data_IF_811729312903
#
_entry.id   IF_811729312903
#
_cell.length_a   1.000
_cell.length_b   1.000
_cell.length_c   1.000
_cell.angle_alpha   90.00
_cell.angle_beta   90.00
_cell.angle_gamma   90.00
#
_symmetry.space_group_name_H-M   'P 1'
#
loop_
_entity.id
_entity.type
_entity.pdbx_description
1 polymer ?
#
# COMPACT_ATOMS: atom_id res chain seq x y z
N UNK A 1 -25.96 -22.17 -6.38
CA UNK A 1 -24.77 -22.13 -6.08
C UNK A 1 -24.07 -23.03 -5.11
N UNK A 2 -23.28 -23.80 -5.77
CA UNK A 2 -22.43 -24.94 -4.86
C UNK A 2 -21.71 -24.88 -4.18
N UNK A 3 -22.41 -25.71 -2.34
CA UNK A 3 -21.51 -25.63 -1.62
C UNK A 3 -19.99 -25.85 -2.01
N UNK A 4 -19.11 -25.15 -1.29
CA UNK A 4 -17.56 -24.77 -1.35
C UNK A 4 -16.97 -24.98 0.19
N UNK A 5 -16.14 -26.16 0.49
CA UNK A 5 -15.62 -25.50 2.03
C UNK A 5 -14.41 -25.07 1.38
N UNK A 6 -14.05 -23.88 2.34
CA UNK A 6 -12.60 -23.05 1.91
C UNK A 6 -12.03 -23.36 3.73
N UNK A 7 -10.37 -22.95 3.29
CA UNK A 7 -9.85 -22.87 4.28
C UNK A 7 -8.76 -22.03 3.93
N UNK A 8 -8.16 -20.75 5.62
CA UNK A 8 -7.27 -20.21 5.40
C UNK A 8 -6.39 -20.74 5.83
N UNK A 9 -4.72 -20.41 4.56
CA UNK A 9 -3.58 -20.63 5.26
C UNK A 9 -2.74 -19.66 5.53
N UNK A 10 -1.54 -19.23 6.51
CA UNK A 10 -0.88 -18.43 6.62
C UNK A 10 0.69 -18.73 6.13
N UNK A 11 1.03 -17.85 5.45
CA UNK A 11 2.56 -18.58 5.03
C UNK A 11 3.92 -17.66 5.44
N UNK A 12 4.86 -17.52 5.85
CA UNK A 12 5.66 -17.33 6.55
C UNK A 12 6.80 -16.83 5.57
N UNK A 13 6.91 -17.55 4.18
CA UNK A 13 7.59 -17.09 3.30
C UNK A 13 6.60 -16.11 2.64
N UNK A 14 5.54 -16.34 2.31
CA UNK A 14 4.37 -14.95 1.74
C UNK A 14 5.12 -13.48 2.66
N UNK A 15 4.70 -13.70 3.88
CA UNK A 15 5.15 -12.78 4.82
C UNK A 15 6.39 -12.08 4.38
N UNK A 16 7.36 -13.43 4.39
CA UNK A 16 8.84 -12.63 4.15
C UNK A 16 8.95 -11.85 3.06
N UNK A 17 8.42 -11.91 1.65
CA UNK A 17 8.28 -11.51 0.55
C UNK A 17 7.27 -10.06 0.86
N UNK A 18 6.05 -10.10 1.48
CA UNK A 18 5.15 -8.65 1.76
C UNK A 18 5.93 -7.60 2.59
N UNK A 19 6.54 -8.40 3.50
CA UNK A 19 7.52 -7.00 3.94
C UNK A 19 8.04 -6.34 3.45
N UNK A 20 8.81 -6.83 2.50
CA UNK A 20 9.71 -6.08 1.44
C UNK A 20 9.07 -5.20 1.12
N UNK A 21 8.02 -5.75 0.12
CA UNK A 21 6.93 -5.21 -0.30
C UNK A 21 6.21 -3.90 0.08
N UNK A 22 6.01 -4.20 1.14
CA UNK A 22 5.32 -3.46 2.56
C UNK A 22 6.55 -2.54 2.61
N UNK A 23 7.33 -2.77 2.75
CA UNK A 23 8.29 -1.32 3.72
C UNK A 23 8.64 -0.31 2.76
N UNK A 24 8.89 -1.03 1.30
CA UNK A 24 8.86 0.81 -0.38
C UNK A 24 7.52 0.64 0.05
N UNK A 25 6.54 0.12 0.34
CA UNK A 25 5.29 1.12 -0.04
C UNK A 25 5.29 2.77 1.15
N UNK A 26 5.69 2.13 2.24
CA UNK A 26 5.46 2.78 3.85
C UNK A 26 6.62 3.97 3.41
N UNK A 27 7.96 3.18 2.55
CA UNK A 27 8.74 4.74 2.67
C UNK A 27 8.18 5.33 1.33
N UNK A 28 7.74 5.13 0.43
CA UNK A 28 7.40 6.01 -0.19
C UNK A 28 6.34 6.76 0.14
N UNK A 29 5.42 6.29 0.90
CA UNK A 29 4.39 7.10 1.35
C UNK A 29 4.66 8.12 2.42
N UNK A 30 6.04 7.72 2.81
CA UNK A 30 6.76 8.78 3.87
C UNK A 30 7.45 9.88 3.13
N UNK A 31 7.64 9.53 1.95
CA UNK A 31 8.51 10.53 0.85
C UNK A 31 7.26 11.34 0.32
N UNK A 32 6.14 10.84 0.05
CA UNK A 32 4.68 11.90 -0.47
C UNK A 32 4.54 12.59 0.39
N UNK A 33 4.23 12.14 2.03
CA UNK A 33 3.97 12.94 3.06
C UNK A 33 5.03 14.03 3.64
N UNK A 34 6.25 13.94 2.92
CA UNK A 34 6.88 14.69 3.00
C UNK A 34 7.17 16.02 2.00
N UNK A 35 6.62 15.27 0.66
CA UNK A 35 6.27 16.76 0.16
C UNK A 35 5.61 17.52 -0.15
N UNK A 36 4.48 16.91 0.56
CA UNK A 36 3.40 17.40 0.87
C UNK A 36 3.00 18.30 2.04
N UNK A 37 4.23 17.87 3.53
CA UNK A 37 4.18 18.90 4.43
C UNK A 37 4.77 20.38 3.77
N UNK A 38 5.89 20.09 2.93
CA UNK A 38 6.74 21.12 2.38
C UNK A 38 5.74 22.43 1.53
N UNK A 39 5.18 21.37 1.34
CA UNK A 39 4.32 22.39 -0.02
C UNK A 39 3.27 23.14 0.91
N UNK A 40 2.43 22.24 1.96
CA UNK A 40 1.51 23.44 2.68
C UNK A 40 1.98 23.81 3.61
N UNK A 41 2.89 23.70 4.35
CA UNK A 41 3.77 24.54 5.79
C UNK A 41 4.17 26.18 4.52
N UNK A 42 4.30 25.69 3.29
CA UNK A 42 4.94 27.26 2.99
C UNK A 42 3.68 28.53 2.35
N UNK A 43 2.39 27.36 2.36
CA UNK A 43 1.28 28.60 2.17
C UNK A 43 0.87 28.73 3.46
N UNK A 44 0.83 30.26 3.52
CA UNK A 44 0.28 31.30 4.32
C UNK A 44 -0.93 31.73 4.18
N UNK A 45 -1.81 31.67 5.28
CA UNK A 45 -3.22 32.28 4.80
C UNK A 45 -3.49 33.54 5.88
N UNK A 46 -4.18 34.89 5.48
CA UNK A 46 -4.47 36.21 6.13
C UNK A 46 -5.24 35.64 7.10
N UNK A 47 -6.23 34.53 6.88
CA UNK A 47 -7.17 34.06 7.89
C UNK A 47 -7.21 32.61 8.40
N UNK A 48 -8.00 32.82 9.88
CA UNK A 48 -8.26 31.09 9.97
C UNK A 48 -9.06 30.51 9.42
N UNK A 49 -10.30 31.41 8.98
CA UNK A 49 -11.39 30.02 8.45
C UNK A 49 -10.72 30.10 7.32
N UNK A 50 -9.99 30.72 6.28
CA UNK A 50 -9.29 30.50 4.51
C UNK A 50 -8.32 28.66 5.28
N UNK A 51 -7.51 28.77 6.54
CA UNK A 51 -6.76 27.11 6.89
C UNK A 51 -7.87 26.56 6.71
N UNK A 52 -8.94 26.37 7.65
CA UNK A 52 -9.86 25.48 7.87
C UNK A 52 -10.23 25.10 6.61
N UNK A 53 -11.03 25.46 5.71
CA UNK A 53 -11.53 25.53 4.35
C UNK A 53 -10.16 24.45 3.64
N UNK A 54 -9.20 24.71 3.60
CA UNK A 54 -8.03 24.16 3.12
C UNK A 54 -7.86 22.57 3.34
N UNK A 55 -7.64 22.75 5.30
CA UNK A 55 -7.27 21.32 5.74
C UNK A 55 -8.97 20.52 5.34
N UNK A 56 -9.86 20.81 5.04
CA UNK A 56 -10.87 19.80 4.97
C UNK A 56 -10.94 19.92 3.41
N UNK A 57 -10.37 20.42 2.16
CA UNK A 57 -10.24 20.00 1.34
C UNK A 57 -8.74 18.83 0.70
N UNK A 58 -7.51 19.65 1.40
CA UNK A 58 -6.65 18.21 1.76
C UNK A 58 -6.75 17.17 2.49
N UNK A 59 -7.52 16.95 3.71
CA UNK A 59 -8.04 15.67 4.15
C UNK A 59 -8.54 14.90 3.19
N UNK A 60 -9.55 15.49 2.34
CA UNK A 60 -10.34 14.78 2.01
C UNK A 60 -10.00 14.13 0.33
N UNK A 61 -9.15 14.80 -0.11
CA UNK A 61 -8.26 14.89 -1.44
C UNK A 61 -7.05 14.19 -1.26
N UNK A 62 -6.25 14.68 -0.82
CA UNK A 62 -4.72 14.32 -0.33
C UNK A 62 -4.44 13.20 0.29
N UNK A 63 -5.22 13.25 1.51
CA UNK A 63 -5.18 12.45 2.48
C UNK A 63 -5.48 10.96 2.62
N UNK A 64 -6.72 10.85 1.79
CA UNK A 64 -7.85 9.87 1.67
C UNK A 64 -6.60 8.56 1.09
N UNK A 65 -5.39 8.51 0.01
CA UNK A 65 -4.59 7.90 0.42
C UNK A 65 -3.99 6.86 1.03
N UNK A 66 -3.51 7.88 1.90
CA UNK A 66 -2.83 7.28 2.73
C UNK A 66 -3.13 6.42 3.70
N UNK A 67 -1.92 5.07 3.72
CA UNK A 67 -2.55 3.59 4.20
C UNK A 67 -1.64 3.32 5.48
N UNK A 68 -1.10 3.64 5.51
CA UNK A 68 0.20 3.29 6.59
C UNK A 68 1.06 4.20 7.47
N UNK A 69 -0.22 5.41 7.46
CA UNK A 69 0.54 6.69 8.33
C UNK A 69 -0.81 7.57 8.88
N UNK A 70 -1.07 7.51 9.92
CA UNK A 70 -2.21 8.34 10.45
C UNK A 70 -1.37 10.06 10.68
N UNK A 71 -2.41 10.74 9.97
CA UNK A 71 -1.95 12.05 9.39
C UNK A 71 -2.95 12.94 10.50
N UNK A 72 -2.28 13.93 11.18
CA UNK A 72 -2.96 15.06 11.74
C UNK A 72 -2.29 16.28 11.08
N UNK A 73 -3.69 16.80 10.81
CA UNK A 73 -3.51 18.77 10.18
C UNK A 73 -3.45 19.59 11.31
N UNK A 74 -2.68 20.53 11.72
CA UNK A 74 -2.34 21.41 12.72
C UNK A 74 -2.60 22.64 12.00
N UNK A 75 -3.26 23.95 12.43
CA UNK A 75 -2.95 25.20 12.34
C UNK A 75 -2.11 26.14 12.74
N UNK A 76 -1.13 26.42 12.07
CA UNK A 76 0.05 27.02 13.38
C UNK A 76 -0.46 28.74 12.80
N UNK A 77 0.08 29.56 14.01
CA UNK A 77 -0.04 31.00 14.31
C UNK A 77 1.16 31.71 13.60
N UNK A 78 1.42 32.18 13.16
CA UNK A 78 2.80 33.11 12.82
C UNK A 78 2.60 34.71 12.89
N UNK A 79 3.67 35.19 13.09
CA UNK A 79 3.98 36.70 12.62
C UNK A 79 5.11 36.60 11.67
N UNK A 80 4.44 37.45 10.49
CA UNK A 80 5.50 37.77 9.27
C UNK A 80 5.26 38.88 8.99
N UNK A 81 6.82 40.00 9.01
CA UNK A 81 6.79 41.18 8.36
C UNK A 81 6.49 41.34 6.80
N UNK A 82 5.44 42.38 6.75
CA UNK A 82 5.05 43.16 6.15
C UNK A 82 6.02 43.09 4.99
N UNK A 83 5.12 42.84 3.61
CA UNK A 83 6.24 42.68 2.03
C UNK A 83 6.21 43.84 1.74
N UNK A 84 7.67 44.68 1.31
CA UNK A 84 7.42 45.82 1.43
C UNK A 84 9.01 46.65 1.35
N UNK A 85 9.40 47.29 0.66
CA UNK A 85 11.06 48.13 1.27
C UNK A 85 11.01 48.69 1.98
N UNK A 86 12.20 48.41 3.42
CA UNK A 86 11.90 48.94 4.39
C UNK A 86 11.74 50.70 4.44
N UNK A 87 11.42 51.22 5.45
CA UNK A 87 10.96 52.25 5.38
C UNK A 87 12.14 53.43 5.88
N UNK A 88 12.78 54.25 5.39
CA UNK A 88 13.83 55.01 6.01
C UNK A 88 13.75 56.04 7.33
N UNK A 89 12.32 55.64 7.85
CA UNK A 89 12.02 56.27 9.18
C UNK A 89 12.19 55.31 10.36
N UNK A 90 12.77 54.92 11.24
CA UNK A 90 12.80 53.85 12.12
C UNK A 90 11.17 53.52 13.02
N UNK A 91 10.68 53.81 11.99
CA UNK A 91 8.98 52.88 12.65
C UNK A 91 8.57 51.44 12.48
N UNK A 92 8.47 51.14 13.84
CA UNK A 92 7.93 49.73 13.93
C UNK A 92 7.91 48.82 12.50
N UNK A 93 8.91 47.76 12.81
CA UNK A 93 8.42 46.42 11.80
C UNK A 93 7.04 46.23 12.32
N UNK A 94 6.05 46.39 11.00
CA UNK A 94 4.51 46.00 10.76
C UNK A 94 4.76 44.19 10.66
N UNK A 95 4.35 43.74 11.50
CA UNK A 95 4.40 42.30 11.49
C UNK A 95 2.38 42.39 11.14
N UNK A 96 2.12 41.02 10.41
CA UNK A 96 1.27 40.42 9.91
C UNK A 96 1.10 39.47 10.72
N UNK A 97 -0.47 39.04 11.17
CA UNK A 97 -1.11 37.54 11.60
C UNK A 97 -1.25 36.75 10.58
N UNK A 98 -0.50 35.65 10.58
CA UNK A 98 -0.40 34.71 8.97
C UNK A 98 -0.18 33.33 9.82
N UNK A 99 -1.67 32.47 9.47
CA UNK A 99 -1.91 31.02 9.46
C UNK A 99 -1.00 30.22 8.52
N UNK A 100 -0.58 29.04 9.48
CA UNK A 100 0.15 28.13 7.96
C UNK A 100 -0.55 26.70 8.71
N UNK A 101 -0.57 25.30 7.99
CA UNK A 101 -0.68 24.42 8.05
C UNK A 101 0.47 23.53 8.11
N UNK A 102 0.62 22.84 9.07
CA UNK A 102 1.22 21.91 9.56
C UNK A 102 1.09 20.24 9.49
N UNK A 103 1.42 19.90 8.56
CA UNK A 103 1.03 17.95 8.51
C UNK A 103 1.98 17.25 9.51
N UNK A 104 1.58 16.62 10.07
CA UNK A 104 2.12 15.52 11.13
C UNK A 104 1.78 14.24 10.66
N UNK A 105 2.90 13.46 10.87
CA UNK A 105 2.87 12.09 10.42
C UNK A 105 3.24 11.03 10.85
N UNK A 106 2.34 9.89 11.61
CA UNK A 106 3.18 8.94 12.53
C UNK A 106 3.32 7.81 11.53
N UNK A 107 3.84 6.67 11.76
CA UNK A 107 3.16 5.42 11.56
C UNK A 107 2.47 4.56 11.82
N UNK A 108 1.55 4.05 11.47
CA UNK A 108 0.29 3.04 11.93
C UNK A 108 0.87 1.67 12.20
N UNK A 109 1.46 1.37 13.10
CA UNK A 109 2.08 -0.10 13.09
C UNK A 109 0.82 -1.28 13.22
N UNK A 110 -0.71 -0.52 13.18
CA UNK A 110 -1.30 -1.45 13.23
C UNK A 110 -2.10 -1.86 12.32
N UNK A 111 -2.39 -0.80 11.56
CA UNK A 111 -3.01 -0.82 9.89
C UNK A 111 -1.78 -1.51 9.20
N UNK A 112 -0.46 -1.29 9.45
CA UNK A 112 0.88 -2.15 8.80
C UNK A 112 0.78 -3.99 9.15
N UNK A 113 0.64 -4.45 10.74
CA UNK A 113 0.81 -5.54 10.92
C UNK A 113 -0.15 -6.04 10.79
N UNK A 114 -1.86 -5.45 10.38
CA UNK A 114 -3.05 -6.08 9.61
C UNK A 114 -2.68 -6.18 8.48
N UNK A 115 -2.11 -5.29 7.31
CA UNK A 115 -2.42 -5.46 6.16
C UNK A 115 -1.40 -6.43 5.54
N UNK A 116 -0.13 -6.70 6.63
CA UNK A 116 1.33 -7.35 6.21
C UNK A 116 0.67 -9.16 6.65
N UNK A 117 -0.71 -9.12 7.91
CA UNK A 117 -1.20 -10.46 7.72
C UNK A 117 -2.14 -11.21 7.03
N UNK A 118 -2.83 -9.97 6.31
CA UNK A 118 -3.88 -10.17 5.38
C UNK A 118 -2.88 -11.17 3.96
N UNK A 119 -2.16 -9.71 3.72
CA UNK A 119 -1.24 -10.52 2.38
C UNK A 119 -0.37 -11.73 2.48
N UNK A 120 -0.15 -11.75 3.45
CA UNK A 120 0.31 -13.28 3.96
C UNK A 120 -0.51 -14.32 3.92
N UNK A 121 -1.89 -13.99 3.76
CA UNK A 121 -2.80 -15.16 3.84
C UNK A 121 -3.17 -15.58 2.37
N UNK A 122 -3.59 -16.83 2.32
CA UNK A 122 -4.09 -17.14 1.35
C UNK A 122 -5.64 -18.25 1.44
N UNK A 123 -6.22 -18.33 0.71
CA UNK A 123 -7.54 -18.97 0.97
C UNK A 123 -7.51 -20.62 -0.35
N UNK A 124 -7.53 -21.50 0.04
CA UNK A 124 -7.93 -22.83 -0.80
C UNK A 124 -9.48 -23.21 -0.57
N UNK A 125 -10.04 -23.80 -1.64
CA UNK A 125 -11.23 -24.10 -2.08
C UNK A 125 -11.14 -25.47 -2.57
N UNK A 126 -12.40 -26.23 -1.75
CA UNK A 126 -12.85 -27.61 -2.06
C UNK A 126 -14.11 -28.16 -2.30
N UNK A 127 -14.11 -28.90 -3.41
CA UNK A 127 -15.67 -28.98 -3.63
C UNK A 127 -16.14 -30.14 -2.79
N UNK A 128 -15.30 -30.97 -2.00
CA UNK A 128 -15.95 -31.87 -1.27
C UNK A 128 -15.58 -31.20 0.16
N UNK A 129 -16.86 -31.49 0.66
CA UNK A 129 -17.34 -31.00 1.86
C UNK A 129 -16.83 -31.26 3.39
N UNK A 130 -16.21 -32.65 3.09
CA UNK A 130 -16.29 -33.56 4.36
C UNK A 130 -14.87 -33.23 4.74
N UNK A 131 -13.68 -33.35 3.23
CA UNK A 131 -12.34 -32.80 3.31
C UNK A 131 -11.50 -31.69 4.54
N UNK A 132 -10.83 -32.53 5.62
CA UNK A 132 -10.27 -31.46 6.41
C UNK A 132 -8.90 -30.62 5.62
N UNK A 133 -8.96 -29.15 6.69
CA UNK A 133 -8.21 -28.07 6.06
C UNK A 133 -6.88 -28.22 5.62
N UNK A 134 -6.35 -29.78 6.84
CA UNK A 134 -4.83 -30.00 6.13
C UNK A 134 -4.73 -30.83 4.55
N UNK A 135 -5.73 -31.66 4.53
CA UNK A 135 -5.34 -32.41 3.40
C UNK A 135 -5.45 -31.45 1.87
N UNK A 136 -6.51 -30.62 1.70
CA UNK A 136 -6.46 -29.30 1.39
C UNK A 136 -5.32 -28.69 1.20
N UNK A 137 -4.48 -28.73 2.15
CA UNK A 137 -3.49 -27.60 2.36
C UNK A 137 -2.62 -29.05 1.36
N UNK A 138 -2.37 -30.27 1.74
CA UNK A 138 -1.13 -31.15 1.28
C UNK A 138 -1.28 -31.51 -0.07
N UNK A 139 -3.00 -31.58 -0.67
CA UNK A 139 -3.02 -31.56 -1.87
C UNK A 139 -2.80 -30.95 -2.33
N UNK A 140 -2.85 -29.31 -2.33
CA UNK A 140 -2.38 -28.16 -2.79
C UNK A 140 -1.18 -27.97 -3.19
N UNK A 141 -0.22 -28.39 -2.23
CA UNK A 141 1.34 -28.63 -2.55
C UNK A 141 1.46 -29.99 -3.21
N UNK A 142 1.17 -30.35 -3.63
CA UNK A 142 1.63 -31.88 -4.30
C UNK A 142 1.07 -31.13 -6.32
N UNK A 143 0.18 -30.38 -5.97
CA UNK A 143 -0.40 -29.92 -7.56
C UNK A 143 0.89 -29.21 -8.35
N UNK A 144 1.78 -28.47 -7.76
CA UNK A 144 2.79 -28.41 -8.36
C UNK A 144 3.69 -28.99 -8.66
N UNK A 145 4.21 -30.01 -8.45
CA UNK A 145 4.98 -31.22 -8.49
C UNK A 145 4.33 -31.91 -10.02
N UNK A 146 2.98 -32.26 -9.79
CA UNK A 146 2.22 -32.52 -10.69
C UNK A 146 1.98 -32.04 -12.11
N UNK A 147 2.12 -30.28 -12.10
CA UNK A 147 1.88 -29.28 -13.29
C UNK A 147 3.17 -29.16 -14.14
N UNK A 148 4.33 -29.54 -12.88
CA UNK A 148 5.78 -29.90 -13.93
C UNK A 148 6.02 -31.22 -14.96
N UNK A 149 5.44 -31.98 -14.24
CA UNK A 149 5.14 -33.39 -15.09
C UNK A 149 4.09 -33.39 -15.48
N UNK A 150 3.19 -32.56 -15.91
CA UNK A 150 2.46 -32.24 -17.09
C UNK A 150 3.16 -31.41 -18.16
N UNK A 151 3.58 -29.96 -17.89
CA UNK A 151 4.84 -29.53 -18.83
C UNK A 151 5.73 -30.52 -19.52
N UNK A 152 6.47 -31.27 -18.58
CA UNK A 152 7.53 -32.15 -19.55
C UNK A 152 6.76 -32.65 -20.22
N UNK A 153 5.81 -33.64 -20.05
CA UNK A 153 4.66 -34.73 -21.03
C UNK A 153 4.12 -33.91 -22.43
N UNK A 154 3.49 -32.58 -22.13
CA UNK A 154 3.50 -31.57 -22.88
C UNK A 154 4.58 -31.03 -23.68
N UNK A 155 6.46 -31.54 -23.07
CA UNK A 155 6.83 -30.91 -24.38
C UNK A 155 7.01 -31.45 -25.78
N UNK A 156 7.25 -30.53 -26.84
CA UNK A 156 7.56 -30.70 -27.84
C UNK A 156 8.68 -31.80 -27.97
N UNK A 157 10.32 -31.77 -27.83
CA UNK A 157 10.48 -32.94 -27.64
C UNK A 157 10.36 -34.66 -27.32
N UNK A 158 9.49 -34.78 -26.31
CA UNK A 158 8.98 -35.69 -25.39
C UNK A 158 7.85 -36.30 -26.44
N UNK A 159 6.90 -35.02 -26.78
CA UNK A 159 5.58 -35.70 -28.09
C UNK A 159 5.74 -35.84 -29.10
N UNK A 160 7.26 -35.29 -29.76
CA UNK A 160 8.03 -35.88 -30.76
C UNK A 160 8.29 -37.53 -30.68
N UNK A 161 8.80 -37.83 -29.58
CA UNK A 161 8.86 -38.71 -29.66
C UNK A 161 8.15 -40.00 -29.35
N UNK A 162 7.07 -40.01 -28.82
CA UNK A 162 6.12 -40.36 -29.06
C UNK A 162 5.25 -40.58 -30.26
N UNK A 163 4.69 -39.78 -30.58
CA UNK A 163 4.13 -39.71 -32.63
C UNK A 163 5.10 -40.51 -33.62
N UNK A 164 6.70 -40.15 -33.53
CA UNK A 164 7.27 -40.81 -34.39
C UNK A 164 7.03 -42.42 -34.49
N UNK A 165 6.91 -43.01 -33.55
CA UNK A 165 6.68 -44.18 -33.01
C UNK A 165 5.40 -45.49 -34.17
N UNK A 166 4.38 -44.40 -34.60
CA UNK A 166 3.36 -44.50 -35.04
C UNK A 166 3.50 -44.26 -36.65
N UNK A 167 4.48 -43.47 -37.05
CA UNK A 167 4.64 -43.82 -38.48
C UNK A 167 5.55 -44.65 -39.24
N UNK A 168 5.64 -45.79 -38.59
CA UNK A 168 6.27 -47.23 -39.46
C UNK A 168 5.64 -48.05 -39.31
N UNK A 169 4.08 -48.51 -40.08
CA UNK A 169 4.12 -49.54 -40.70
C UNK A 169 3.22 -49.16 -41.42
N UNK A 170 3.46 -49.07 -42.88
CA UNK A 170 2.79 -49.62 -44.42
C UNK A 170 3.87 -48.93 -45.60
#
# INVERSE_FOLDING_TARGET
MYPLKYCTCYSEELRKKKEKSISKQVFSESEELDKLTKQYSKRTFACYENAELEIVKTSSIALKKIKYHIVTVNINESTNRKPGRPSNKASAEVFELCYSEQINSQMDNEALEKNLLSQSMFVLCSNDLEIEAEIILKEYKTQGQIEKKFQLLKSPPLVNSFVFKFSKEN
#
